data_IF_467013774274
#
_entry.id   IF_467013774274
#
_cell.length_a   1.000
_cell.length_b   1.000
_cell.length_c   1.000
_cell.angle_alpha   90.00
_cell.angle_beta   90.00
_cell.angle_gamma   90.00
#
_symmetry.space_group_name_H-M   'P 1'
#
loop_
_entity.id
_entity.type
_entity.pdbx_description
1 polymer ?
#
# COMPACT_ATOMS: atom_id res chain seq x y z
N UNK A 1 -7.67 11.29 14.50
CA UNK A 1 -6.61 11.91 13.74
C UNK A 1 -6.15 12.51 14.94
N UNK A 2 -4.94 11.60 15.37
CA UNK A 2 -4.09 12.49 16.54
C UNK A 2 -3.09 13.69 15.63
N UNK A 3 -2.63 14.64 16.22
CA UNK A 3 -2.17 15.31 16.19
C UNK A 3 -1.03 15.46 17.08
N UNK A 4 0.06 15.60 16.95
CA UNK A 4 1.17 15.69 17.79
C UNK A 4 2.11 16.92 17.82
N UNK A 5 2.19 17.81 18.60
CA UNK A 5 2.98 18.70 18.44
C UNK A 5 4.61 18.61 19.46
N UNK A 6 5.30 18.65 18.96
CA UNK A 6 6.43 18.23 18.90
C UNK A 6 7.04 19.42 18.44
N UNK A 7 7.94 21.02 19.20
CA UNK A 7 9.01 21.36 18.41
C UNK A 7 10.21 20.87 17.59
N UNK A 8 9.83 20.98 16.24
CA UNK A 8 10.75 20.44 15.51
C UNK A 8 11.62 21.67 15.44
N UNK A 9 12.95 21.00 16.08
CA UNK A 9 14.05 22.05 16.43
C UNK A 9 15.14 20.98 15.64
N UNK A 10 15.48 21.84 14.82
CA UNK A 10 16.14 21.73 13.37
C UNK A 10 16.06 21.17 12.14
N UNK A 11 16.25 21.77 10.95
CA UNK A 11 16.43 20.78 9.83
C UNK A 11 15.14 20.96 8.64
N UNK A 12 14.06 21.81 8.80
CA UNK A 12 12.92 21.79 7.86
C UNK A 12 12.20 22.87 8.17
N UNK A 13 12.84 24.00 7.89
CA UNK A 13 12.48 24.97 8.04
C UNK A 13 12.22 25.71 6.77
N UNK A 14 13.18 25.46 5.37
CA UNK A 14 12.87 25.97 4.55
C UNK A 14 11.90 25.70 2.89
N UNK A 15 11.11 24.52 3.65
CA UNK A 15 10.71 23.31 2.40
C UNK A 15 9.49 23.76 2.78
N UNK A 16 8.54 23.45 3.83
CA UNK A 16 7.31 23.36 4.42
C UNK A 16 6.45 24.47 4.15
N UNK A 17 5.42 23.74 3.51
CA UNK A 17 3.98 25.20 3.04
C UNK A 17 2.91 24.65 3.89
N UNK A 18 2.89 25.59 5.08
CA UNK A 18 2.07 25.83 5.90
C UNK A 18 1.84 24.15 7.02
N UNK A 19 1.74 23.02 6.69
CA UNK A 19 1.54 21.83 7.33
C UNK A 19 1.59 21.12 6.19
N UNK A 20 1.50 19.81 6.68
CA UNK A 20 1.39 17.96 5.67
C UNK A 20 0.97 16.98 6.57
N UNK A 21 0.49 16.19 5.96
CA UNK A 21 -0.86 15.15 6.57
C UNK A 21 0.32 13.57 6.50
N UNK A 22 0.40 12.98 7.35
CA UNK A 22 1.15 11.06 7.22
C UNK A 22 0.35 10.41 7.65
N UNK A 23 -0.18 9.37 7.13
CA UNK A 23 -0.92 8.37 7.60
C UNK A 23 0.18 7.20 8.28
N UNK A 24 -0.42 7.04 9.96
CA UNK A 24 0.00 6.13 10.20
C UNK A 24 -0.46 4.48 10.06
N UNK A 25 -1.70 4.48 9.44
CA UNK A 25 -2.51 2.72 9.57
C UNK A 25 -2.44 2.28 7.58
N UNK A 26 -1.20 2.92 7.63
CA UNK A 26 -0.79 2.24 6.29
C UNK A 26 0.04 1.16 5.84
N UNK A 27 1.27 1.95 5.30
CA UNK A 27 3.02 0.65 5.40
C UNK A 27 3.17 0.78 6.77
N UNK A 28 3.27 1.94 7.41
CA UNK A 28 3.57 1.89 8.82
C UNK A 28 2.67 0.62 9.44
N UNK A 29 1.77 0.44 9.39
CA UNK A 29 0.68 -0.69 10.49
C UNK A 29 0.37 -0.36 11.55
N UNK A 30 0.39 1.03 11.83
CA UNK A 30 -0.40 1.48 13.25
C UNK A 30 -2.31 1.20 12.77
N UNK A 31 -3.08 0.45 14.19
CA UNK A 31 -4.59 0.19 13.81
C UNK A 31 -5.39 1.37 13.10
N UNK A 32 -4.68 2.16 13.53
CA UNK A 32 -5.77 3.69 13.47
C UNK A 32 -4.63 4.92 13.39
N UNK A 33 -4.89 5.94 12.18
CA UNK A 33 -4.20 7.03 13.12
C UNK A 33 -3.55 8.27 12.03
N UNK A 34 -3.74 8.82 11.84
CA UNK A 34 -2.77 10.50 11.03
C UNK A 34 -2.43 11.24 11.76
N UNK A 35 -1.30 11.80 11.22
CA UNK A 35 -0.91 12.99 12.20
C UNK A 35 -0.82 14.28 11.22
N UNK A 36 -1.12 15.48 11.50
CA UNK A 36 -1.10 16.99 11.14
C UNK A 36 0.46 17.14 11.46
N UNK A 37 1.43 17.56 10.71
CA UNK A 37 2.72 18.45 10.94
C UNK A 37 2.51 19.70 10.35
N UNK A 38 3.26 21.25 11.23
CA UNK A 38 3.09 22.69 10.66
C UNK A 38 3.41 23.53 11.60
N UNK A 39 3.30 24.78 11.52
CA UNK A 39 3.07 25.86 12.32
C UNK A 39 2.49 26.08 13.58
N UNK A 40 2.71 26.29 14.33
CA UNK A 40 2.29 26.20 15.93
C UNK A 40 0.51 26.90 15.68
N UNK A 41 0.34 28.28 14.78
CA UNK A 41 -0.41 28.84 14.90
C UNK A 41 -1.32 28.12 13.66
N UNK A 42 -1.03 27.32 12.38
CA UNK A 42 -1.75 26.05 11.86
C UNK A 42 -2.05 25.04 12.85
N UNK A 43 -1.11 24.43 13.44
CA UNK A 43 -1.37 23.35 14.75
C UNK A 43 -3.05 23.55 15.54
N UNK A 44 -2.70 24.99 15.80
CA UNK A 44 -4.10 25.44 17.28
C UNK A 44 -5.31 26.24 15.85
N UNK A 45 -5.29 25.95 14.64
CA UNK A 45 -5.98 25.94 13.85
C UNK A 45 -6.68 24.70 13.93
N UNK A 46 -6.08 23.49 13.28
CA UNK A 46 -6.74 22.35 13.02
C UNK A 46 -7.03 21.46 14.17
N UNK A 47 -6.32 21.97 15.43
CA UNK A 47 -7.07 20.87 16.80
C UNK A 47 -8.44 21.89 17.13
N UNK A 48 -8.85 23.05 16.69
CA UNK A 48 -10.22 23.59 16.45
C UNK A 48 -11.20 22.54 15.73
N UNK A 49 -10.38 22.63 14.19
CA UNK A 49 -11.20 21.99 13.44
C UNK A 49 -11.78 20.74 13.85
N UNK A 50 -10.59 20.06 14.17
CA UNK A 50 -10.66 18.25 14.93
C UNK A 50 -11.71 17.87 16.23
N UNK A 51 -11.91 19.43 17.02
CA UNK A 51 -13.06 19.09 17.89
C UNK A 51 -14.37 19.62 17.28
N UNK A 52 -14.37 20.40 16.36
CA UNK A 52 -15.80 20.93 15.76
C UNK A 52 -16.04 19.34 14.58
N UNK A 53 -15.05 18.81 14.33
CA UNK A 53 -15.27 17.61 13.43
C UNK A 53 -15.59 16.36 13.93
N UNK A 54 -15.73 16.43 15.50
CA UNK A 54 -15.68 15.25 16.89
C UNK A 54 -14.28 14.32 16.65
N UNK A 55 -13.37 14.71 16.40
CA UNK A 55 -11.77 14.03 16.48
C UNK A 55 -11.39 14.48 17.73
N UNK A 56 -11.81 14.83 18.72
CA UNK A 56 -11.00 15.59 20.14
C UNK A 56 -11.84 14.09 21.31
N UNK A 57 -10.99 12.78 20.14
CA UNK A 57 -11.18 12.01 21.38
C UNK A 57 -10.06 11.41 22.82
N UNK A 58 -11.07 11.07 23.71
CA UNK A 58 -10.56 10.64 24.96
C UNK A 58 -9.49 9.31 25.20
N UNK A 59 -8.69 9.27 26.37
CA UNK A 59 -8.01 8.27 26.66
C UNK A 59 -6.98 7.50 25.24
N UNK A 60 -6.66 7.96 24.47
CA UNK A 60 -6.17 7.29 23.06
C UNK A 60 -4.24 7.31 22.98
N UNK A 61 -4.06 7.16 24.44
CA UNK A 61 -2.63 6.74 24.77
C UNK A 61 -2.37 5.09 24.14
N UNK A 62 -3.20 4.65 24.41
CA UNK A 62 -3.16 3.13 24.06
C UNK A 62 -2.53 3.04 22.58
N UNK A 63 -3.40 4.13 21.62
CA UNK A 63 -3.48 4.03 19.45
C UNK A 63 -1.90 4.99 19.71
N UNK A 64 -1.55 5.90 20.28
CA UNK A 64 -0.34 6.65 20.61
C UNK A 64 0.94 5.45 20.68
N UNK A 65 0.94 4.68 21.65
CA UNK A 65 1.73 3.82 21.67
C UNK A 65 1.77 3.08 20.43
N UNK A 66 0.97 2.43 20.12
CA UNK A 66 0.99 1.34 18.67
C UNK A 66 1.02 1.80 17.73
N UNK A 67 0.69 3.35 17.14
CA UNK A 67 1.16 4.13 16.10
C UNK A 67 2.72 4.28 16.40
N UNK A 68 3.46 4.77 17.93
CA UNK A 68 4.67 4.89 18.01
C UNK A 68 5.47 4.15 17.42
N UNK A 69 5.33 2.83 17.97
CA UNK A 69 5.60 1.36 17.68
C UNK A 69 5.93 0.95 16.35
N UNK A 70 4.89 1.65 15.30
CA UNK A 70 4.51 1.79 13.79
C UNK A 70 5.66 2.07 13.34
N UNK A 71 5.92 3.45 13.74
CA UNK A 71 6.80 4.74 13.49
C UNK A 71 8.17 3.94 13.39
N UNK A 72 8.96 3.28 14.39
CA UNK A 72 10.03 2.97 15.16
C UNK A 72 10.13 1.86 14.03
N UNK A 73 9.57 0.70 13.96
CA UNK A 73 9.93 -0.50 13.60
C UNK A 73 9.22 -0.76 12.00
N UNK A 74 8.14 -0.06 11.19
CA UNK A 74 7.74 -0.29 10.38
C UNK A 74 8.70 0.74 8.95
N UNK A 75 8.57 2.06 9.30
CA UNK A 75 9.38 2.94 8.71
C UNK A 75 10.64 2.44 8.22
N UNK A 76 11.78 1.78 9.23
CA UNK A 76 12.60 1.16 8.15
C UNK A 76 12.50 0.06 6.92
N UNK A 77 11.42 -0.38 7.39
CA UNK A 77 11.25 -1.21 6.46
C UNK A 77 10.19 -1.59 5.11
N UNK A 78 10.01 -0.03 4.90
CA UNK A 78 9.31 0.82 3.30
C UNK A 78 10.69 0.24 2.16
N UNK A 79 11.63 0.27 2.44
CA UNK A 79 12.45 0.01 1.53
C UNK A 79 12.47 -1.32 1.30
N UNK A 80 12.32 -2.23 2.18
CA UNK A 80 11.97 -3.72 1.95
C UNK A 80 10.93 -4.20 1.00
N UNK A 81 10.12 -3.58 1.48
CA UNK A 81 8.59 -3.40 0.58
C UNK A 81 8.65 -3.25 -0.70
N UNK A 82 8.98 -1.58 -0.88
CA UNK A 82 9.64 -1.62 -2.59
C UNK A 82 10.69 -2.51 -3.40
N UNK A 83 11.35 -3.11 -2.46
CA UNK A 83 12.39 -4.20 -3.18
C UNK A 83 11.10 -5.73 -3.52
N UNK A 84 10.59 -5.60 -2.41
CA UNK A 84 9.37 -7.04 -2.71
C UNK A 84 8.35 -6.70 -3.63
N UNK A 85 8.07 -5.50 -4.25
CA UNK A 85 7.20 -5.20 -5.15
C UNK A 85 7.76 -4.98 -6.15
N UNK A 86 9.15 -5.25 -6.66
CA UNK A 86 10.06 -4.74 -7.59
C UNK A 86 10.16 -6.32 -7.72
N UNK A 87 10.28 -7.11 -6.90
CA UNK A 87 10.83 -8.43 -7.23
C UNK A 87 8.88 -9.21 -8.32
N UNK A 88 8.05 -8.78 -7.07
CA UNK A 88 6.68 -9.03 -7.82
C UNK A 88 6.46 -8.79 -9.21
N UNK A 89 6.65 -7.85 -9.63
CA UNK A 89 6.23 -7.10 -10.20
C UNK A 89 7.08 -7.56 -12.01
N UNK A 90 8.88 -7.90 -11.73
CA UNK A 90 9.63 -8.31 -12.38
C UNK A 90 9.21 -9.51 -13.16
N UNK A 91 8.70 -10.50 -11.89
CA UNK A 91 8.18 -11.58 -12.19
C UNK A 91 7.41 -12.10 -13.00
N UNK A 92 6.03 -10.87 -12.78
CA UNK A 92 4.80 -10.96 -13.23
C UNK A 92 5.08 -10.45 -14.79
N UNK A 93 6.15 -10.00 -15.36
CA UNK A 93 6.60 -9.33 -17.02
C UNK A 93 7.45 -10.63 -17.23
N UNK A 94 7.01 -11.84 -16.93
CA UNK A 94 7.53 -12.97 -17.83
C UNK A 94 6.51 -13.88 -17.95
N UNK A 95 5.30 -13.58 -17.23
CA UNK A 95 4.02 -14.52 -17.88
C UNK A 95 2.85 -13.72 -19.01
N UNK A 96 2.92 -14.56 -19.65
CA UNK A 96 2.26 -14.52 -20.96
C UNK A 96 1.11 -13.68 -21.07
N UNK A 97 0.04 -12.46 -21.54
CA UNK A 97 -0.40 -11.58 -21.78
C UNK A 97 -0.52 -11.01 -20.00
N UNK A 98 0.37 -10.46 -19.65
CA UNK A 98 0.52 -9.89 -18.36
C UNK A 98 0.83 -9.00 -18.62
N UNK A 99 1.21 -7.16 -18.41
CA UNK A 99 2.02 -6.26 -18.58
C UNK A 99 1.87 -5.58 -17.03
N UNK A 100 3.36 -4.99 -17.14
CA UNK A 100 3.58 -4.36 -15.57
C UNK A 100 4.75 -3.56 -15.57
N UNK A 101 4.21 -2.10 -15.86
CA UNK A 101 5.60 -0.85 -15.74
C UNK A 101 6.63 -1.17 -15.19
N UNK A 102 7.27 -1.17 -15.17
CA UNK A 102 8.66 -2.14 -13.57
C UNK A 102 9.18 -0.45 -13.82
N UNK A 103 9.11 0.31 -14.80
CA UNK A 103 10.40 1.60 -14.57
C UNK A 103 8.91 2.65 -14.03
N UNK A 104 7.83 2.87 -14.35
CA UNK A 104 7.11 4.05 -13.70
C UNK A 104 6.77 3.77 -11.91
N UNK A 105 7.32 2.40 -11.42
CA UNK A 105 6.99 2.00 -10.12
C UNK A 105 8.04 2.97 -9.41
N UNK A 106 7.70 3.62 -7.88
CA UNK A 106 8.54 4.34 -7.03
C UNK A 106 7.96 3.83 -5.83
N UNK A 107 7.05 3.13 -5.76
CA UNK A 107 6.61 2.85 -4.20
C UNK A 107 6.17 1.29 -4.37
N UNK A 108 5.54 0.56 -3.07
CA UNK A 108 4.89 -0.18 -2.97
C UNK A 108 3.42 -0.67 -3.88
N UNK A 109 3.14 0.16 -4.74
CA UNK A 109 2.13 -0.21 -5.28
C UNK A 109 2.57 -1.00 -7.02
N UNK A 110 1.92 -2.12 -7.38
CA UNK A 110 2.26 -2.59 -8.98
C UNK A 110 0.33 -2.35 -9.61
N UNK A 111 1.19 -2.19 -10.57
CA UNK A 111 -0.20 -1.53 -11.77
C UNK A 111 -0.43 -2.75 -12.71
N UNK A 112 -0.98 -4.02 -13.01
CA UNK A 112 -0.83 -4.89 -13.80
C UNK A 112 -2.12 -4.76 -14.63
N UNK A 113 -1.64 -4.76 -15.54
CA UNK A 113 -2.56 -4.48 -17.04
C UNK A 113 -2.61 -6.18 -17.99
N UNK A 114 -3.65 -6.23 -18.45
CA UNK A 114 -4.00 -7.63 -19.27
C UNK A 114 -4.12 -7.09 -20.79
N UNK A 115 -2.84 -7.84 -21.62
CA UNK A 115 -3.05 -8.05 -22.40
C UNK A 115 -3.74 -7.42 -23.41
N UNK A 116 -4.08 -6.76 -24.62
CA UNK A 116 -5.38 -7.00 -25.32
C UNK A 116 -5.23 -8.91 -26.37
N UNK A 117 -6.39 -9.22 -26.90
CA UNK A 117 -6.32 -10.43 -27.05
C UNK A 117 -5.85 -11.46 -26.02
N UNK A 118 -5.79 -11.22 -24.69
CA UNK A 118 -5.32 -12.56 -23.96
C UNK A 118 -6.80 -12.95 -23.14
N UNK A 119 -7.02 -14.00 -23.42
CA UNK A 119 -8.48 -14.56 -22.65
C UNK A 119 -8.88 -13.77 -20.88
N UNK A 120 -7.34 -13.45 -20.14
CA UNK A 120 -7.52 -12.94 -18.96
C UNK A 120 -8.60 -11.66 -18.72
N UNK A 121 -9.00 -11.88 -17.77
CA UNK A 121 -9.60 -10.75 -16.93
C UNK A 121 -9.11 -10.76 -15.46
N UNK A 122 -9.48 -9.39 -14.79
CA UNK A 122 -9.47 -9.03 -13.74
C UNK A 122 -10.10 -10.11 -12.39
N UNK A 123 -11.15 -9.71 -13.49
CA UNK A 123 -12.37 -11.14 -12.13
C UNK A 123 -11.84 -12.51 -12.24
N UNK A 124 -11.73 -13.01 -13.58
CA UNK A 124 -11.13 -14.32 -13.76
C UNK A 124 -9.50 -14.45 -12.50
N UNK A 125 -8.76 -14.12 -13.11
CA UNK A 125 -7.82 -13.93 -12.14
C UNK A 125 -8.00 -13.41 -10.59
N UNK A 126 -8.42 -12.97 -10.57
CA UNK A 126 -9.62 -12.49 -8.82
C UNK A 126 -9.79 -13.70 -8.18
N UNK A 127 -10.55 -14.42 -8.75
CA UNK A 127 -11.31 -15.86 -8.55
C UNK A 127 -10.51 -17.01 -8.29
N UNK A 128 -9.80 -16.99 -9.16
CA UNK A 128 -8.53 -18.28 -9.17
C UNK A 128 -7.64 -17.74 -7.92
N UNK A 129 -7.05 -16.72 -7.63
CA UNK A 129 -5.94 -16.32 -6.46
C UNK A 129 -6.61 -16.31 -4.99
N UNK A 130 -7.94 -16.07 -4.92
CA UNK A 130 -8.74 -16.13 -4.01
C UNK A 130 -8.58 -17.74 -3.27
N UNK A 131 -8.71 -18.39 -4.16
CA UNK A 131 -8.88 -19.57 -3.99
C UNK A 131 -7.58 -20.33 -3.19
N UNK A 132 -6.87 -19.75 -3.36
CA UNK A 132 -5.61 -19.86 -2.85
C UNK A 132 -5.04 -18.95 -1.46
N UNK A 133 -6.11 -18.15 -1.23
CA UNK A 133 -5.63 -17.15 -0.29
C UNK A 133 -4.93 -15.68 -0.46
N UNK A 134 -4.77 -15.23 -1.46
CA UNK A 134 -4.12 -14.56 -2.32
C UNK A 134 -4.95 -13.23 -2.58
N UNK A 135 -5.40 -12.07 -2.24
CA UNK A 135 -6.09 -11.25 -2.37
C UNK A 135 -5.99 -9.59 -3.40
N UNK A 136 -6.45 -9.52 -3.93
CA UNK A 136 -5.78 -8.63 -5.02
C UNK A 136 -7.32 -7.84 -4.99
N UNK A 137 -6.77 -6.37 -6.32
CA UNK A 137 -8.06 -5.15 -6.11
C UNK A 137 -8.10 -5.10 -7.64
N UNK A 138 -9.46 -5.74 -8.26
CA UNK A 138 -9.29 -5.36 -9.68
C UNK A 138 -9.79 -3.54 -9.62
N UNK A 139 -9.16 -2.57 -10.48
CA UNK A 139 -9.19 -1.47 -10.98
C UNK A 139 -10.29 -1.42 -12.24
N UNK A 140 -10.19 -2.34 -13.05
CA UNK A 140 -11.40 -2.40 -14.15
C UNK A 140 -11.41 -3.85 -14.51
N UNK A 141 -11.81 -4.14 -15.49
CA UNK A 141 -12.41 -5.70 -16.07
C UNK A 141 -10.50 -6.26 -16.98
N UNK A 142 -9.55 -5.22 -17.19
CA UNK A 142 -8.19 -5.61 -17.43
C UNK A 142 -7.02 -4.80 -16.77
N UNK A 143 -7.39 -4.76 -15.37
CA UNK A 143 -6.14 -3.86 -14.65
C UNK A 143 -6.45 -4.55 -13.30
N UNK A 144 -5.28 -4.76 -12.70
CA UNK A 144 -5.49 -5.01 -11.32
C UNK A 144 -4.53 -4.45 -10.59
N UNK A 145 -4.53 -3.80 -9.35
CA UNK A 145 -3.61 -2.74 -8.70
C UNK A 145 -3.29 -4.34 -7.30
N UNK A 146 -1.65 -3.89 -6.78
CA UNK A 146 -1.42 -4.95 -6.02
C UNK A 146 -0.52 -4.49 -5.41
N UNK A 147 -0.63 -4.30 -4.06
CA UNK A 147 -0.20 -3.46 -3.19
C UNK A 147 0.51 -4.39 -1.43
N UNK A 148 1.86 -4.14 -1.74
CA UNK A 148 3.12 -4.67 -1.06
C UNK A 148 3.06 -4.05 0.80
N UNK A 149 3.00 -4.47 1.43
CA UNK A 149 3.39 -4.14 2.95
C UNK A 149 4.09 -4.94 4.13
N UNK A 150 4.48 -4.48 5.15
CA UNK A 150 5.11 -4.51 5.84
C UNK A 150 5.16 -6.54 6.46
N UNK A 151 4.16 -6.82 6.48
CA UNK A 151 3.19 -8.27 6.88
C UNK A 151 3.83 -8.98 5.44
N UNK A 152 4.00 -8.75 4.35
CA UNK A 152 4.14 -9.42 3.03
C UNK A 152 5.72 -9.86 3.28
N UNK A 153 6.17 -11.06 3.53
CA UNK A 153 7.22 -12.01 3.12
C UNK A 153 7.68 -12.40 2.24
N UNK A 154 8.77 -12.54 1.66
CA UNK A 154 9.69 -12.77 0.36
C UNK A 154 8.88 -14.06 -0.38
N UNK A 155 8.49 -14.80 0.78
CA UNK A 155 8.06 -16.44 0.26
C UNK A 155 6.93 -16.21 0.27
N UNK A 156 5.65 -15.20 0.14
CA UNK A 156 4.42 -14.98 0.22
C UNK A 156 4.61 -14.40 -1.14
N UNK A 157 5.64 -13.48 -1.48
CA UNK A 157 5.39 -13.03 -3.22
C UNK A 157 6.12 -14.02 -4.19
N UNK A 158 6.98 -14.78 -3.91
CA UNK A 158 7.22 -16.22 -4.23
C UNK A 158 5.68 -17.37 -4.45
N UNK A 159 4.91 -17.69 -3.49
CA UNK A 159 3.81 -18.06 -3.44
C UNK A 159 3.26 -17.62 -4.37
N UNK A 160 3.01 -16.09 -4.83
CA UNK A 160 2.16 -15.41 -5.56
C UNK A 160 2.23 -16.17 -6.64
N UNK A 161 3.82 -15.01 -7.10
CA UNK A 161 3.66 -15.82 -8.49
C UNK A 161 4.07 -17.01 -8.92
N UNK A 162 4.39 -18.11 -7.92
CA UNK A 162 3.65 -19.73 -8.54
C UNK A 162 2.22 -19.90 -9.01
N UNK A 163 1.48 -19.34 -7.88
CA UNK A 163 -0.60 -19.42 -8.18
C UNK A 163 -0.64 -18.18 -9.30
N UNK A 164 -0.32 -17.27 -9.69
CA UNK A 164 -0.48 -16.24 -10.85
C UNK A 164 0.10 -16.83 -12.22
N UNK A 165 1.33 -17.79 -11.47
CA UNK A 165 1.91 -18.65 -13.44
C UNK A 165 0.49 -19.66 -13.62
N UNK A 166 0.27 -20.48 -12.53
CA UNK A 166 -0.85 -21.24 -12.87
C UNK A 166 -1.88 -20.99 -13.16
N UNK A 167 -2.48 -20.14 -12.91
CA UNK A 167 -3.68 -19.14 -13.18
C UNK A 167 -4.13 -18.77 -14.54
N UNK A 168 -2.91 -18.11 -14.96
CA UNK A 168 -2.42 -17.87 -16.14
C UNK A 168 -2.39 -18.88 -17.27
N UNK A 169 -1.77 -19.97 -16.89
CA UNK A 169 -1.71 -20.81 -17.58
C UNK A 169 -3.03 -21.69 -17.49
N UNK A 170 -3.99 -22.06 -17.00
CA UNK A 170 -5.31 -22.41 -16.82
C UNK A 170 -6.06 -21.80 -17.70
N UNK A 171 -6.36 -20.05 -17.43
CA UNK A 171 -7.42 -19.31 -18.27
C UNK A 171 -6.96 -19.19 -19.65
N UNK A 172 -5.74 -19.15 -19.84
CA UNK A 172 -5.33 -19.20 -21.50
C UNK A 172 -5.02 -20.42 -21.99
N UNK A 173 -5.12 -21.55 -21.54
CA UNK A 173 -5.41 -22.74 -22.13
C UNK A 173 -6.79 -22.82 -23.02
N UNK A 174 -6.73 -23.19 -24.51
CA UNK A 174 -8.56 -23.44 -24.61
C UNK A 174 -9.11 -24.49 -24.12
N UNK A 175 -10.55 -24.64 -23.47
CA UNK A 175 -11.22 -25.43 -23.56
C UNK A 175 -10.70 -26.03 -24.70
N UNK A 176 -10.38 -27.52 -24.28
CA UNK A 176 -10.59 -28.69 -25.21
C UNK A 176 -11.92 -29.72 -24.96
N UNK A 177 -12.87 -28.81 -26.49
CA UNK A 177 -14.01 -29.44 -26.46
C UNK A 177 -14.04 -30.27 -27.44
#
# INVERSE_FOLDING_TARGET
MMMYTERIENGINSLLTRGFQVCLSKGLGAPIGSVIVGSQSFIEKAKTLRKTLGGGMRQIGVLCAAALVALQENLPKLQSDHKKTKLLAEGLNKMKGIRVNVAAMETNMIFMDMEDGSRLTAEKLRKSLTEHGILVIPENSSRIRMVIHHQITTSDVHYTLSCLQQAVQTIQEPCQN
#
